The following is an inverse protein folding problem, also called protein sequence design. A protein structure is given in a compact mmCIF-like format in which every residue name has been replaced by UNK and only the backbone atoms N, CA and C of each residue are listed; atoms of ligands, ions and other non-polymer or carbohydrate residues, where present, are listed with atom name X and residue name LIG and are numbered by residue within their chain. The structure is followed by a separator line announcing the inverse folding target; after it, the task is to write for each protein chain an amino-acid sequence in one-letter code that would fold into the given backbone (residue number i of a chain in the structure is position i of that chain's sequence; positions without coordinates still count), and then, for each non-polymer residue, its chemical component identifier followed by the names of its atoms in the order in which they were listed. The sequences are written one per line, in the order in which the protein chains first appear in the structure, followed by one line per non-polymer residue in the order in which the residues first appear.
data_IF_325851814920
#
_entry.id   IF_325851814920
#
_cell.length_a   1.000
_cell.length_b   1.000
_cell.length_c   1.000
_cell.angle_alpha   90.00
_cell.angle_beta   90.00
_cell.angle_gamma   90.00
#
_symmetry.space_group_name_H-M   'P 1'
#
loop_
_entity.id
_entity.type
_entity.pdbx_description
1 polymer ?
#
# COMPACT_ATOMS: atom_id res chain seq x y z
N UNK A 1 3.64 0.55 22.55
CA UNK A 1 3.16 0.94 21.84
C UNK A 1 3.14 -0.48 20.79
N UNK A 2 2.03 -0.53 19.59
CA UNK A 2 2.63 -1.74 18.92
C UNK A 2 3.16 -0.84 17.32
N UNK A 3 4.37 -1.27 16.88
CA UNK A 3 4.78 -0.32 16.06
C UNK A 3 3.78 -0.45 14.45
N UNK A 4 3.50 0.78 13.57
CA UNK A 4 2.93 1.12 12.57
C UNK A 4 2.83 0.22 11.72
N UNK A 5 2.29 -0.63 10.67
CA UNK A 5 2.52 -1.58 9.67
C UNK A 5 2.31 -0.47 8.63
N UNK A 6 3.35 -0.84 7.44
CA UNK A 6 3.02 -0.27 6.27
C UNK A 6 1.88 -1.09 5.28
N UNK A 7 1.31 -0.36 4.35
CA UNK A 7 0.56 -1.34 3.24
C UNK A 7 1.34 -0.64 1.62
N UNK A 8 1.75 -1.49 0.99
CA UNK A 8 1.86 -1.41 -0.13
C UNK A 8 1.02 -1.54 -1.27
N UNK A 9 1.13 -1.01 -2.17
CA UNK A 9 -0.05 -1.21 -3.32
C UNK A 9 0.85 -0.61 -5.02
N UNK A 10 0.41 -1.84 -5.73
CA UNK A 10 0.79 -1.29 -7.36
C UNK A 10 -0.40 -1.08 -7.78
N UNK A 11 -0.96 0.22 -9.17
CA UNK A 11 -1.76 0.90 -9.71
C UNK A 11 -1.84 0.95 -10.67
N UNK A 12 -2.71 0.90 -11.59
CA UNK A 12 -2.53 1.45 -12.85
C UNK A 12 -1.67 0.11 -13.90
N UNK A 13 -1.41 0.71 -14.74
CA UNK A 13 -1.01 -0.27 -15.93
C UNK A 13 0.99 -0.85 -15.39
N UNK A 14 1.13 -2.00 -15.24
CA UNK A 14 2.37 -2.45 -14.53
C UNK A 14 3.69 -1.99 -15.90
N UNK A 15 4.41 -2.35 -15.47
CA UNK A 15 6.21 -1.69 -15.98
C UNK A 15 7.08 -2.99 -16.39
N UNK A 16 8.52 -3.06 -16.76
CA UNK A 16 9.30 -3.64 -16.31
C UNK A 16 9.94 -3.68 -15.25
N UNK A 17 9.76 -2.52 -14.45
CA UNK A 17 10.37 -2.32 -13.62
C UNK A 17 9.65 -1.94 -11.96
N UNK A 18 8.59 -1.80 -12.12
CA UNK A 18 7.83 -1.52 -10.86
C UNK A 18 8.12 -2.56 -9.28
N UNK A 19 8.05 -3.45 -9.88
CA UNK A 19 9.18 -4.60 -8.78
C UNK A 19 10.23 -3.91 -8.53
N UNK A 20 10.96 -3.17 -8.87
CA UNK A 20 12.49 -3.09 -8.06
C UNK A 20 11.86 -1.99 -7.33
N UNK A 21 11.07 -1.32 -7.64
CA UNK A 21 10.23 -0.36 -6.53
C UNK A 21 10.01 -0.93 -5.27
N UNK A 22 9.16 -2.06 -5.56
CA UNK A 22 8.70 -2.87 -4.84
C UNK A 22 9.71 -3.55 -3.90
N UNK A 23 10.79 -4.08 -4.26
CA UNK A 23 11.86 -4.59 -3.85
C UNK A 23 12.43 -3.39 -2.66
N UNK A 24 12.79 -2.13 -3.41
CA UNK A 24 13.28 -1.13 -2.29
C UNK A 24 12.49 -1.04 -1.53
N UNK A 25 11.28 -0.97 -1.43
CA UNK A 25 10.15 -0.30 -0.52
C UNK A 25 10.30 -1.54 0.78
N UNK A 26 10.25 -2.91 0.08
CA UNK A 26 10.04 -4.11 1.30
C UNK A 26 11.29 -4.43 2.18
N UNK A 27 12.56 -4.47 1.55
CA UNK A 27 13.86 -4.06 1.91
C UNK A 27 14.02 -3.14 3.15
N UNK A 28 13.93 -2.29 2.25
CA UNK A 28 14.56 -0.99 3.51
C UNK A 28 13.61 -0.80 4.70
N UNK A 29 11.97 -1.05 4.44
CA UNK A 29 10.83 -1.74 5.94
C UNK A 29 11.56 -2.89 6.77
N UNK A 30 11.72 -3.93 6.61
CA UNK A 30 12.61 -4.59 6.57
C UNK A 30 13.99 -4.70 7.73
N UNK A 31 14.99 -3.46 6.93
CA UNK A 31 16.21 -3.07 7.31
C UNK A 31 15.79 -2.27 8.93
N UNK A 32 14.44 -1.45 8.60
CA UNK A 32 14.25 -0.28 9.80
C UNK A 32 13.14 -0.78 11.44
N UNK A 33 12.80 -2.17 11.45
CA UNK A 33 11.84 -2.63 11.81
C UNK A 33 12.15 -1.81 13.15
N UNK A 34 13.07 -1.43 13.83
CA UNK A 34 12.99 -0.33 15.13
C UNK A 34 11.89 0.55 14.84
N UNK A 35 11.30 1.09 13.21
CA UNK A 35 10.00 1.90 13.02
C UNK A 35 9.26 1.24 12.61
N UNK A 36 9.30 0.09 12.00
CA UNK A 36 8.16 -0.11 10.76
C UNK A 36 8.31 -1.38 11.34
N UNK A 37 6.70 -2.27 11.67
CA UNK A 37 6.19 -3.14 11.81
C UNK A 37 5.90 -4.27 10.28
N UNK A 38 5.25 -4.95 10.43
CA UNK A 38 4.99 -5.36 9.41
C UNK A 38 4.46 -4.60 7.72
N UNK A 39 4.97 -5.66 6.72
CA UNK A 39 4.56 -5.00 5.35
C UNK A 39 3.57 -5.95 4.59
N UNK A 40 2.59 -5.42 4.45
CA UNK A 40 1.22 -5.60 3.69
C UNK A 40 1.49 -5.33 2.42
N UNK A 41 1.39 -6.07 1.21
CA UNK A 41 0.84 -5.59 -0.48
C UNK A 41 -0.55 -5.49 -0.58
N UNK A 42 -1.16 -5.00 -0.87
CA UNK A 42 -2.19 -5.26 -1.66
C UNK A 42 -2.86 -6.05 -2.47
N UNK A 43 -3.36 -7.28 -2.63
CA UNK A 43 -3.61 -8.45 -3.61
C UNK A 43 -4.31 -7.84 -4.94
N UNK A 44 -4.00 -7.29 -6.13
CA UNK A 44 -4.45 -6.42 -7.16
C UNK A 44 -4.72 -4.54 -6.71
N UNK A 45 -3.63 -4.62 -6.24
CA UNK A 45 -3.85 -2.76 -5.91
C UNK A 45 -4.48 -2.53 -5.03
N UNK A 46 -5.38 -1.39 -4.93
CA UNK A 46 -5.90 -0.88 -3.86
C UNK A 46 -7.25 -1.49 -3.75
N UNK A 47 -8.06 -2.31 -4.90
CA UNK A 47 -9.57 -2.94 -4.37
C UNK A 47 -8.58 -4.27 -3.42
N UNK A 48 -7.21 -4.58 -3.37
CA UNK A 48 -6.73 -5.52 -2.46
C UNK A 48 -7.36 -5.11 -0.95
N UNK A 49 -6.99 -3.65 -0.70
CA UNK A 49 -7.22 -2.86 0.62
C UNK A 49 -8.69 -3.21 0.84
N UNK A 50 -9.88 -2.28 0.18
CA UNK A 50 -10.97 -2.28 0.07
C UNK A 50 -11.88 -3.85 0.52
N UNK A 51 -11.34 -5.16 -0.03
CA UNK A 51 -11.80 -6.36 0.10
C UNK A 51 -10.97 -6.88 1.25
N UNK A 52 -10.09 -6.24 1.76
CA UNK A 52 -9.41 -6.90 3.18
C UNK A 52 -8.08 -8.07 2.71
N UNK A 53 -8.03 -8.01 1.34
CA UNK A 53 -7.04 -8.83 0.68
C UNK A 53 -5.33 -8.63 0.64
N UNK A 54 -5.12 -8.74 2.16
CA UNK A 54 -3.70 -8.29 2.07
C UNK A 54 -2.88 -9.17 2.68
N UNK A 55 -1.65 -9.53 1.49
CA UNK A 55 -0.81 -10.26 1.56
C UNK A 55 0.45 -9.60 2.71
N UNK A 56 0.20 -10.53 3.20
CA UNK A 56 1.76 -10.36 4.21
C UNK A 56 3.22 -10.69 4.04
N UNK A 57 3.90 -9.77 3.57
CA UNK A 57 5.38 -10.17 2.47
C UNK A 57 6.06 -10.38 3.74
N UNK A 58 6.17 -10.43 5.00
CA UNK A 58 6.77 -10.91 5.80
C UNK A 58 7.24 -12.76 6.25
N UNK A 59 6.20 -12.80 5.39
CA UNK A 59 6.22 -15.16 4.85
C UNK A 59 7.01 -14.90 3.95
N UNK A 60 7.44 -14.20 3.15
CA UNK A 60 8.47 -14.34 1.65
C UNK A 60 10.10 -13.96 2.17
N UNK A 61 10.47 -15.12 1.36
CA UNK A 61 12.17 -15.07 1.82
C UNK A 61 13.03 -13.89 1.64
N UNK A 62 14.00 -13.84 2.14
CA UNK A 62 14.65 -12.57 1.51
C UNK A 62 14.97 -12.83 0.18
N UNK A 63 15.33 -13.93 -0.30
CA UNK A 63 15.75 -13.93 -2.16
C UNK A 63 14.29 -14.09 -2.53
N UNK A 64 13.25 -14.06 -2.44
CA UNK A 64 12.25 -14.06 -2.75
C UNK A 64 11.88 -12.30 -3.55
N UNK A 65 12.29 -11.80 -2.07
CA UNK A 65 11.96 -10.43 -2.39
C UNK A 65 12.93 -9.71 -3.57
N UNK A 66 14.12 -10.38 -3.35
CA UNK A 66 15.44 -9.67 -3.73
C UNK A 66 15.11 -10.08 -5.42
N UNK A 67 14.89 -11.15 -5.71
CA UNK A 67 14.08 -11.05 -6.82
C UNK A 67 13.27 -10.85 -7.74
N UNK A 68 12.35 -9.54 -6.81
CA UNK A 68 11.64 -8.82 -7.61
C UNK A 68 12.50 -7.36 -8.55
N UNK A 69 13.41 -7.33 -8.21
CA UNK A 69 14.22 -6.36 -8.60
C UNK A 69 14.70 -6.92 -9.93
N UNK A 70 14.33 -8.29 -10.62
CA UNK A 70 14.59 -8.87 -11.74
C UNK A 70 13.69 -9.27 -12.26
N UNK A 71 12.43 -9.15 -11.93
CA UNK A 71 10.98 -9.83 -12.34
C UNK A 71 10.13 -8.59 -12.85
N UNK A 72 9.30 -8.93 -13.92
CA UNK A 72 8.89 -7.31 -14.80
C UNK A 72 6.90 -7.67 -14.38
N UNK A 73 6.41 -6.93 -14.84
CA UNK A 73 5.23 -6.92 -14.43
C UNK A 73 4.89 -6.34 -12.64
N UNK A 74 3.67 -6.59 -12.12
CA UNK A 74 3.18 -6.67 -11.05
C UNK A 74 3.31 -7.70 -9.70
N UNK A 75 4.34 -7.83 -9.18
CA UNK A 75 4.29 -9.26 -8.54
C UNK A 75 3.08 -9.29 -7.41
N UNK A 76 2.39 -7.96 -6.88
CA UNK A 76 1.36 -7.92 -6.19
C UNK A 76 -0.11 -8.06 -6.79
N UNK A 77 -0.07 -7.99 -8.40
CA UNK A 77 -0.90 -7.71 -9.03
C UNK A 77 -1.29 -6.00 -9.30
N UNK A 78 -2.06 -5.55 -10.06
CA UNK A 78 -2.08 -4.11 -10.15
C UNK A 78 -3.74 -3.95 -10.87
N UNK A 79 -4.18 -2.55 -10.41
CA UNK A 79 -6.00 -2.44 -10.99
C UNK A 79 -6.08 -1.30 -11.47
N UNK A 80 -6.75 -0.57 -12.20
CA UNK A 80 -6.88 0.43 -12.99
C UNK A 80 -8.30 1.01 -12.14
N UNK A 81 -8.34 0.70 -10.82
CA UNK A 81 -9.55 1.43 -10.27
C UNK A 81 -9.12 2.68 -10.04
N UNK A 82 -9.87 3.81 -10.09
CA UNK A 82 -10.29 5.22 -9.71
C UNK A 82 -11.24 5.41 -8.66
N UNK A 83 -10.57 5.83 -7.44
CA UNK A 83 -11.60 5.60 -6.30
C UNK A 83 -11.72 7.08 -6.98
N UNK A 84 -13.05 7.55 -6.08
CA UNK A 84 -13.85 8.58 -6.49
C UNK A 84 -13.73 9.70 -5.25
N UNK A 85 -13.75 10.86 -5.69
CA UNK A 85 -13.83 12.10 -4.57
C UNK A 85 -14.77 11.30 -3.05
N UNK A 86 -13.79 11.73 -2.25
CA UNK A 86 -14.40 11.45 -0.72
C UNK A 86 -16.28 11.72 -0.91
N UNK A 87 -16.29 13.26 -1.18
CA UNK A 87 -17.64 14.18 -1.73
C UNK A 87 -18.93 12.77 -2.56
N UNK A 88 -18.10 12.16 -3.65
CA UNK A 88 -18.91 10.84 -4.36
C UNK A 88 -19.03 10.20 -3.73
N UNK A 89 -18.03 9.24 -3.04
CA UNK A 89 -18.15 7.96 -2.63
C UNK A 89 -17.49 7.80 -1.03
N UNK A 90 -17.56 8.26 -0.29
CA UNK A 90 -17.24 8.32 1.20
C UNK A 90 -16.98 6.98 1.43
N UNK A 91 -17.69 6.12 1.42
CA UNK A 91 -17.85 4.58 1.90
C UNK A 91 -16.65 3.48 1.36
N UNK A 92 -16.29 4.05 -0.10
CA UNK A 92 -14.89 3.48 0.18
C UNK A 92 -13.52 3.84 0.67
N UNK A 93 -13.36 5.77 1.22
CA UNK A 93 -12.70 6.08 1.96
C UNK A 93 -12.30 5.45 3.30
N UNK A 94 -13.78 5.66 3.61
CA UNK A 94 -13.97 4.80 5.12
C UNK A 94 -13.59 3.54 5.19
N UNK A 95 -13.69 2.71 4.20
CA UNK A 95 -13.60 1.23 4.23
C UNK A 95 -12.25 0.87 3.86
N UNK A 96 -11.42 1.80 3.69
CA UNK A 96 -9.96 1.98 3.53
C UNK A 96 -9.36 2.58 4.82
N UNK A 97 -10.17 3.24 5.56
CA UNK A 97 -9.80 3.95 6.70
C UNK A 97 -10.00 2.60 8.00
N UNK A 98 -11.13 1.86 7.88
CA UNK A 98 -11.67 0.53 8.53
C UNK A 98 -10.52 -0.19 8.46
N UNK A 99 -9.92 -1.00 7.35
CA UNK A 99 -9.32 -1.98 7.25
C UNK A 99 -7.50 -1.42 7.33
N UNK A 100 -7.05 -0.40 7.50
CA UNK A 100 -6.00 0.66 8.08
C UNK A 100 -6.14 0.38 9.24
N UNK A 101 -7.00 0.73 10.07
CA UNK A 101 -7.07 1.20 11.92
C UNK A 101 -6.69 -0.48 11.78
N UNK A 102 -7.37 -1.28 11.84
CA UNK A 102 -7.77 -2.87 12.07
C UNK A 102 -6.48 -3.57 12.14
N UNK A 103 -5.66 -3.02 10.90
CA UNK A 103 -3.92 -3.79 10.38
C UNK A 103 -2.73 -2.89 11.09
N UNK A 104 -3.74 -1.76 11.71
CA UNK A 104 -2.41 -0.75 12.29
C UNK A 104 -1.64 -0.15 11.46
N UNK A 105 -1.98 0.04 10.55
CA UNK A 105 -1.30 0.57 8.74
C UNK A 105 -1.56 2.29 9.17
N UNK A 106 -0.45 3.03 9.21
CA UNK A 106 -0.03 4.06 9.02
C UNK A 106 1.18 4.88 8.65
N UNK A 107 1.62 3.66 7.43
CA UNK A 107 2.40 4.28 5.83
C UNK A 107 1.81 3.63 5.17
N UNK A 108 1.78 4.82 4.07
CA UNK A 108 0.96 3.98 2.78
C UNK A 108 1.94 4.10 1.55
N UNK A 109 2.12 3.45 1.28
CA UNK A 109 3.22 3.65 -0.08
C UNK A 109 2.40 3.39 -1.10
N UNK A 110 2.23 4.30 -2.55
CA UNK A 110 0.80 3.99 -3.25
C UNK A 110 1.94 4.13 -4.65
N UNK A 111 2.48 3.09 -5.27
CA UNK A 111 3.56 3.08 -6.94
C UNK A 111 2.24 2.89 -7.40
N UNK A 112 2.65 3.94 -8.27
CA UNK A 112 1.70 4.21 -9.64
C UNK A 112 1.78 5.50 -9.85
N UNK A 113 0.91 5.86 -11.42
CA UNK A 113 0.49 7.36 -11.75
C UNK A 113 -0.40 8.58 -10.87
N UNK A 114 -0.14 9.86 -11.65
CA UNK A 114 -0.90 10.68 -11.12
C UNK A 114 -2.46 10.39 -10.27
N UNK A 115 -3.16 9.43 -10.78
CA UNK A 115 -3.88 9.07 -10.31
C UNK A 115 -3.98 8.51 -8.86
N UNK A 116 -3.24 7.95 -8.29
CA UNK A 116 -2.33 7.17 -7.53
C UNK A 116 -2.26 8.12 -6.27
N UNK A 117 -1.68 9.16 -6.74
CA UNK A 117 -1.27 10.32 -5.69
C UNK A 117 -2.09 11.30 -5.57
N UNK A 118 -3.36 11.44 -6.47
CA UNK A 118 -4.43 12.11 -5.89
C UNK A 118 -5.53 11.11 -5.02
N UNK A 119 -5.44 9.87 -5.10
CA UNK A 119 -5.56 8.96 -4.19
C UNK A 119 -4.89 8.95 -2.56
N UNK A 120 -3.88 9.00 -2.77
CA UNK A 120 -3.28 9.01 -1.42
C UNK A 120 -2.96 10.27 -0.72
N UNK A 121 -3.08 11.61 -1.62
CA UNK A 121 -3.23 12.45 -0.95
C UNK A 121 -4.78 12.82 -0.12
N UNK A 122 -5.63 12.52 -0.95
CA UNK A 122 -7.37 12.74 -0.54
C UNK A 122 -7.03 11.57 1.15
N UNK A 123 -6.63 10.52 1.10
CA UNK A 123 -6.63 9.30 1.79
C UNK A 123 -5.75 9.98 3.12
N UNK A 124 -4.60 10.79 3.01
CA UNK A 124 -4.16 11.46 3.74
C UNK A 124 -4.70 12.50 5.12
N UNK A 125 -5.07 13.18 3.81
CA UNK A 125 -6.54 14.39 4.46
C UNK A 125 -7.42 13.97 5.58
N UNK A 126 -8.36 13.01 5.02
CA UNK A 126 -9.21 12.66 5.94
C UNK A 126 -8.49 11.71 7.08
N UNK A 127 -7.54 11.28 6.91
CA UNK A 127 -6.98 10.07 8.08
C UNK A 127 -6.83 11.31 8.98
N UNK A 128 -6.09 12.51 8.77
CA UNK A 128 -6.02 13.73 9.78
C UNK A 128 -7.71 14.05 10.55
N UNK A 129 -7.79 14.26 9.77
CA UNK A 129 -9.93 14.67 10.02
C UNK A 129 -10.25 13.43 10.81
N UNK A 130 -9.96 12.00 10.24
CA UNK A 130 -10.46 11.07 11.01
C UNK A 130 -9.67 10.34 12.43
N UNK A 131 -8.68 11.43 12.97
CA UNK A 131 -8.26 10.84 14.45
C UNK A 131 -7.41 9.59 14.34
N UNK A 132 -6.88 9.42 12.97
CA UNK A 132 -6.06 8.55 12.67
C UNK A 132 -5.12 8.84 11.57
N UNK A 133 -3.83 9.36 11.52
CA UNK A 133 -3.05 9.57 10.60
C UNK A 133 -1.77 8.65 9.68
N UNK A 134 -2.62 8.82 8.79
CA UNK A 134 -1.73 8.11 7.87
C UNK A 134 -0.82 8.64 7.05
N UNK A 135 0.34 8.24 7.16
CA UNK A 135 1.68 8.91 6.02
C UNK A 135 1.23 8.26 4.77
N UNK A 136 0.86 9.14 3.78
CA UNK A 136 0.91 8.68 2.25
C UNK A 136 2.43 9.18 1.48
N UNK A 137 3.08 8.27 0.66
CA UNK A 137 3.57 8.59 -0.10
C UNK A 137 4.00 8.03 -1.08
#
# INVERSE_FOLDING_TARGET
MAKANLFYAQSGGVTSVINASACGVIETARQHKDKIGKVFAGRNGIIGALREELIDTGKESAATIAALRHTPAGAFGSCRYKLKSYAENAAEYERLMEVFKAHNIRYFLYNGGGDSQDTANKLAQLSIEKGFPIQCI
#
